data_IF_113553980193
#
_entry.id   IF_113553980193
#
_cell.length_a   1.000
_cell.length_b   1.000
_cell.length_c   1.000
_cell.angle_alpha   90.00
_cell.angle_beta   90.00
_cell.angle_gamma   90.00
#
_symmetry.space_group_name_H-M   'P 1'
#
loop_
_entity.id
_entity.type
_entity.pdbx_description
1 polymer ?
#
# COMPACT_ATOMS: atom_id res chain seq x y z
N UNK A 1 -1.01 -43.61 63.68
CA UNK A 1 -1.92 -42.41 63.42
C UNK A 1 -1.34 -41.86 62.05
N UNK A 2 -2.07 -41.71 61.37
CA UNK A 2 -1.58 -40.89 59.99
C UNK A 2 -0.34 -40.85 59.50
N UNK A 3 -0.19 -41.29 58.18
CA UNK A 3 0.53 -40.38 57.08
C UNK A 3 0.28 -39.60 56.55
N UNK A 4 1.34 -38.82 56.29
CA UNK A 4 1.58 -37.36 55.77
C UNK A 4 1.72 -37.99 54.75
N UNK A 5 0.81 -36.93 53.52
CA UNK A 5 1.13 -37.25 52.11
C UNK A 5 2.00 -36.12 51.80
N UNK A 6 3.02 -35.87 51.22
CA UNK A 6 3.82 -35.07 50.42
C UNK A 6 2.92 -34.93 48.65
N UNK A 7 2.82 -34.02 48.78
CA UNK A 7 2.23 -33.66 47.17
C UNK A 7 3.05 -33.00 46.35
N UNK A 8 3.31 -33.82 44.98
CA UNK A 8 4.30 -33.33 43.89
C UNK A 8 3.87 -32.11 43.44
N UNK A 9 4.74 -30.78 44.14
CA UNK A 9 4.93 -29.53 42.87
C UNK A 9 5.34 -30.13 41.57
N UNK A 10 4.31 -29.75 40.54
CA UNK A 10 4.46 -30.07 39.73
C UNK A 10 5.22 -29.04 38.60
N UNK A 11 6.82 -29.88 38.22
CA UNK A 11 7.62 -28.17 37.82
C UNK A 11 7.69 -28.24 36.08
N UNK A 12 6.43 -27.13 36.15
CA UNK A 12 6.46 -26.55 35.24
C UNK A 12 7.52 -26.29 34.45
N UNK A 13 7.36 -27.12 33.31
CA UNK A 13 8.72 -26.09 32.49
C UNK A 13 7.93 -24.90 31.78
N UNK A 14 7.91 -23.34 32.38
CA UNK A 14 7.50 -22.54 31.80
C UNK A 14 8.67 -21.39 31.52
N UNK A 15 9.28 -21.86 30.51
CA UNK A 15 10.52 -20.88 29.96
C UNK A 15 11.15 -21.76 28.13
N UNK A 16 9.74 -21.04 27.80
CA UNK A 16 9.77 -21.08 26.20
C UNK A 16 10.43 -19.28 25.94
N UNK A 17 11.69 -19.23 25.95
CA UNK A 17 12.46 -18.39 26.12
C UNK A 17 11.07 -17.47 24.72
N UNK A 18 10.63 -15.92 25.53
CA UNK A 18 10.53 -15.32 24.25
C UNK A 18 11.53 -14.28 23.59
N UNK A 19 11.15 -13.39 22.93
CA UNK A 19 11.52 -12.51 22.11
C UNK A 19 12.64 -12.63 21.04
N UNK A 20 12.27 -12.79 19.86
CA UNK A 20 12.71 -12.10 18.53
C UNK A 20 11.59 -11.18 17.77
N UNK A 21 11.01 -10.62 18.96
CA UNK A 21 10.22 -9.56 18.01
C UNK A 21 10.84 -7.81 18.20
N UNK A 22 11.99 -7.93 17.57
CA UNK A 22 12.76 -6.77 17.78
C UNK A 22 13.48 -6.34 16.36
N UNK A 23 12.43 -5.78 15.49
CA UNK A 23 13.14 -5.02 14.32
C UNK A 23 12.36 -4.33 13.40
N UNK A 24 10.85 -4.35 13.35
CA UNK A 24 9.63 -3.52 12.60
C UNK A 24 9.28 -2.54 13.14
N UNK A 25 9.23 -2.49 14.84
CA UNK A 25 8.58 -1.26 14.99
C UNK A 25 8.99 0.30 15.92
N UNK A 26 10.21 0.19 15.28
CA UNK A 26 11.41 1.58 15.17
C UNK A 26 11.89 2.34 14.12
N UNK A 27 11.80 2.05 13.07
CA UNK A 27 11.94 2.53 12.08
C UNK A 27 10.77 3.92 11.65
N UNK A 28 11.01 4.92 12.17
CA UNK A 28 10.39 6.08 11.76
C UNK A 28 10.17 6.24 9.91
N UNK A 29 9.04 6.09 9.90
CA UNK A 29 9.05 6.42 8.00
C UNK A 29 9.98 7.07 7.98
N UNK A 30 10.09 6.91 6.40
CA UNK A 30 11.21 8.25 6.24
C UNK A 30 10.99 8.82 4.69
N UNK A 31 9.98 8.10 3.69
CA UNK A 31 9.27 8.49 2.76
C UNK A 31 7.84 8.04 2.73
N UNK A 32 7.37 8.45 1.85
CA UNK A 32 5.15 7.86 1.43
C UNK A 32 5.70 6.41 1.04
N UNK A 33 6.49 5.51 0.88
CA UNK A 33 7.07 4.04 0.99
C UNK A 33 6.73 3.48 1.96
N UNK A 34 7.46 3.99 3.04
CA UNK A 34 7.53 3.52 4.56
C UNK A 34 6.09 4.01 5.11
N UNK A 35 5.74 4.77 4.91
CA UNK A 35 4.14 5.39 5.24
C UNK A 35 3.02 4.03 4.79
N UNK A 36 3.37 3.84 3.41
CA UNK A 36 2.37 2.85 3.02
C UNK A 36 2.51 1.38 3.97
N UNK A 37 3.39 1.27 4.01
CA UNK A 37 3.74 -0.56 4.60
C UNK A 37 3.45 0.02 5.77
N UNK A 38 3.90 1.24 7.06
CA UNK A 38 3.07 1.10 8.09
C UNK A 38 1.51 1.11 8.21
N UNK A 39 1.21 1.98 7.15
CA UNK A 39 -0.82 1.85 7.25
C UNK A 39 -1.32 0.98 6.70
N UNK A 40 -0.33 -0.51 6.83
CA UNK A 40 -0.86 -2.20 6.08
C UNK A 40 -1.33 -1.97 4.58
N UNK A 41 -0.63 -0.94 4.05
CA UNK A 41 -0.54 -0.89 2.20
C UNK A 41 0.31 -1.64 1.98
N UNK A 42 0.38 -2.38 0.80
CA UNK A 42 1.33 -2.95 0.15
C UNK A 42 1.75 -2.38 -1.45
N UNK A 43 3.22 -1.56 -1.29
CA UNK A 43 3.44 -0.84 -2.91
C UNK A 43 3.47 -1.83 -3.90
N UNK A 44 3.01 -1.59 -4.82
CA UNK A 44 2.65 -2.24 -6.17
C UNK A 44 4.55 -1.95 -6.55
N UNK A 45 4.76 -3.51 -7.10
CA UNK A 45 5.83 -3.03 -7.87
C UNK A 45 6.12 -2.41 -9.00
N UNK A 46 7.17 -1.50 -9.20
CA UNK A 46 7.39 -0.23 -10.13
C UNK A 46 8.29 -1.03 -11.45
N UNK A 47 9.64 -1.83 -11.00
CA UNK A 47 9.94 -2.09 -11.33
C UNK A 47 9.95 -3.88 -12.42
N UNK A 48 8.96 -4.37 -12.18
CA UNK A 48 8.61 -6.05 -11.88
C UNK A 48 7.22 -6.02 -13.04
N UNK A 49 6.91 -7.19 -13.49
CA UNK A 49 5.78 -7.17 -14.31
C UNK A 49 4.70 -7.98 -12.93
N UNK A 50 5.07 -8.37 -12.01
CA UNK A 50 4.22 -9.04 -10.72
C UNK A 50 3.10 -8.01 -10.69
N UNK A 51 2.80 -7.07 -11.10
CA UNK A 51 1.21 -6.40 -10.83
C UNK A 51 0.54 -5.94 -11.96
N UNK A 52 1.52 -6.47 -12.96
CA UNK A 52 0.47 -5.49 -14.70
C UNK A 52 -0.72 -5.58 -15.00
N UNK A 53 -1.39 -7.00 -14.22
CA UNK A 53 -2.81 -6.56 -14.20
C UNK A 53 -3.60 -5.58 -13.23
N UNK A 54 -2.80 -5.44 -12.19
CA UNK A 54 -3.23 -4.05 -11.45
C UNK A 54 -3.38 -2.63 -12.10
N UNK A 55 -1.93 -2.94 -12.82
CA UNK A 55 -1.26 -1.36 -13.08
C UNK A 55 -2.54 -1.26 -14.32
N UNK A 56 -2.37 -1.92 -15.17
CA UNK A 56 -3.76 -1.89 -16.42
C UNK A 56 -5.21 -1.33 -15.98
N UNK A 57 -5.65 -2.29 -14.69
CA UNK A 57 -6.69 -1.99 -14.18
C UNK A 57 -6.79 -0.26 -13.84
N UNK A 58 -5.66 0.14 -13.03
CA UNK A 58 -5.57 1.77 -12.31
C UNK A 58 -5.52 2.69 -13.74
N UNK A 59 -4.76 2.00 -14.70
CA UNK A 59 -4.56 3.02 -15.76
C UNK A 59 -5.71 3.32 -16.39
N UNK A 60 -7.12 1.98 -16.45
CA UNK A 60 -8.13 2.45 -17.20
C UNK A 60 -8.98 3.28 -15.97
N UNK A 61 -8.66 2.85 -15.01
CA UNK A 61 -9.45 3.63 -14.37
C UNK A 61 -9.13 5.45 -14.11
N UNK A 62 -8.20 5.22 -14.03
CA UNK A 62 -7.23 7.08 -14.04
C UNK A 62 -8.03 7.60 -15.55
N UNK A 63 -7.91 6.76 -16.89
CA UNK A 63 -8.38 7.69 -17.76
C UNK A 63 -10.02 7.40 -17.98
N UNK A 64 -10.87 6.91 -17.31
CA UNK A 64 -11.81 7.05 -17.09
C UNK A 64 -12.43 8.13 -15.75
N UNK A 65 -11.90 8.83 -15.27
CA UNK A 65 -11.83 9.75 -14.39
C UNK A 65 -11.69 11.15 -14.73
N UNK A 66 -13.33 12.13 -14.41
CA UNK A 66 -12.44 13.22 -14.87
C UNK A 66 -11.91 14.27 -14.07
N UNK A 67 -11.21 15.35 -14.94
CA UNK A 67 -10.40 16.00 -14.63
C UNK A 67 -11.13 16.93 -13.11
N UNK A 68 -12.28 16.72 -12.66
CA UNK A 68 -12.98 17.41 -11.78
C UNK A 68 -12.70 16.83 -10.29
N UNK A 69 -11.81 16.14 -10.08
CA UNK A 69 -11.57 15.89 -8.22
C UNK A 69 -9.69 15.69 -8.38
N UNK A 70 -9.01 16.88 -8.65
CA UNK A 70 -8.01 16.80 -8.55
C UNK A 70 -6.87 16.78 -6.97
N UNK A 71 -7.94 15.89 -6.01
CA UNK A 71 -7.34 15.36 -4.93
C UNK A 71 -7.54 14.07 -5.29
N UNK A 72 -7.95 13.25 -5.60
CA UNK A 72 -7.68 11.66 -6.42
C UNK A 72 -6.90 11.72 -7.78
N UNK A 73 -6.95 12.34 -8.68
CA UNK A 73 -6.43 12.71 -10.23
C UNK A 73 -4.67 13.47 -10.18
N UNK A 74 -3.83 12.85 -10.40
CA UNK A 74 -2.84 13.83 -10.23
C UNK A 74 -2.73 14.33 -11.42
N UNK A 75 -3.04 15.77 -10.88
CA UNK A 75 -2.49 17.03 -12.40
C UNK A 75 -1.30 16.96 -12.75
N UNK A 76 -0.41 16.25 -12.45
CA UNK A 76 0.77 16.42 -12.87
C UNK A 76 1.13 15.11 -13.99
N UNK A 77 0.29 14.14 -14.20
CA UNK A 77 0.54 13.44 -14.99
C UNK A 77 -0.26 13.16 -15.84
N UNK A 78 0.16 12.99 -16.79
CA UNK A 78 -1.10 12.86 -18.00
C UNK A 78 -0.79 11.72 -19.07
N UNK A 79 -1.88 10.67 -18.70
CA UNK A 79 -1.39 9.74 -19.63
C UNK A 79 -2.59 9.97 -21.17
N UNK A 80 -1.77 9.04 -22.27
CA UNK A 80 -2.14 9.17 -23.68
C UNK A 80 -3.41 8.02 -23.61
N UNK A 81 -4.07 7.42 -23.00
CA UNK A 81 -4.91 6.44 -23.45
C UNK A 81 -5.77 7.03 -23.09
N UNK A 82 -7.15 6.71 -23.23
CA UNK A 82 -8.70 7.21 -23.21
C UNK A 82 -9.28 5.40 -22.30
N UNK A 83 -10.86 6.29 -22.39
CA UNK A 83 -11.85 5.00 -21.81
C UNK A 83 -11.78 4.12 -22.60
N UNK A 84 -11.47 4.12 -23.97
CA UNK A 84 -11.77 3.00 -24.63
C UNK A 84 -10.63 2.23 -25.39
N UNK A 85 -8.94 2.64 -25.51
CA UNK A 85 -8.08 2.45 -25.35
C UNK A 85 -6.98 2.55 -24.60
N UNK A 86 -6.18 1.91 -23.87
CA UNK A 86 -5.20 1.90 -23.12
C UNK A 86 -3.94 2.27 -23.90
N UNK A 87 -2.90 2.76 -24.24
CA UNK A 87 -1.70 2.95 -24.48
C UNK A 87 -0.38 2.51 -24.04
N UNK A 88 0.48 2.25 -24.77
CA UNK A 88 1.39 1.12 -24.53
C UNK A 88 2.62 1.97 -23.33
N UNK A 89 2.78 3.07 -23.34
CA UNK A 89 3.40 3.85 -22.75
C UNK A 89 2.29 4.39 -20.93
N UNK A 90 1.42 4.17 -20.87
CA UNK A 90 0.53 4.79 -19.77
C UNK A 90 0.79 3.70 -18.88
N UNK A 91 1.02 2.59 -18.85
CA UNK A 91 1.47 2.02 -17.07
C UNK A 91 2.69 2.67 -16.90
N UNK A 92 3.94 2.97 -17.85
CA UNK A 92 5.23 3.21 -17.54
C UNK A 92 5.08 4.33 -16.84
N UNK A 93 4.15 5.24 -17.62
CA UNK A 93 4.07 6.35 -17.17
C UNK A 93 3.97 6.50 -15.15
N UNK A 94 2.51 5.56 -15.30
CA UNK A 94 2.14 5.60 -13.81
C UNK A 94 3.26 5.22 -12.79
N UNK A 95 3.68 4.18 -13.71
CA UNK A 95 4.75 3.34 -12.50
C UNK A 95 5.65 4.34 -12.20
N UNK A 96 6.59 5.01 -13.25
CA UNK A 96 7.34 5.75 -12.84
C UNK A 96 6.79 6.89 -12.01
N UNK A 97 5.65 7.86 -11.99
CA UNK A 97 4.99 8.61 -10.84
C UNK A 97 4.99 7.76 -9.46
N UNK A 98 4.49 6.43 -9.28
CA UNK A 98 4.55 5.87 -7.92
C UNK A 98 6.04 5.90 -7.54
N UNK A 99 6.96 5.07 -8.32
CA UNK A 99 8.77 5.39 -7.93
C UNK A 99 9.02 6.68 -7.31
N UNK A 100 8.39 7.90 -8.12
CA UNK A 100 8.54 9.35 -7.36
C UNK A 100 8.16 9.37 -5.89
N UNK A 101 6.70 9.19 -5.96
CA UNK A 101 6.28 9.58 -4.54
C UNK A 101 6.93 8.12 -3.66
N UNK A 102 6.90 7.20 -3.73
CA UNK A 102 7.80 6.04 -2.89
C UNK A 102 8.89 6.88 -2.31
N UNK A 103 9.74 7.49 -3.20
CA UNK A 103 10.84 8.15 -2.66
C UNK A 103 10.56 9.42 -1.66
N UNK A 104 9.85 9.60 -1.90
CA UNK A 104 9.31 11.42 -1.57
C UNK A 104 9.52 11.73 -0.30
N UNK A 105 10.53 12.00 0.63
CA UNK A 105 10.27 12.42 1.86
C UNK A 105 9.59 13.10 2.70
N UNK A 106 8.96 12.52 4.18
CA UNK A 106 8.45 13.00 4.81
C UNK A 106 8.56 14.74 5.02
N UNK A 107 7.68 15.17 4.95
CA UNK A 107 7.63 16.47 5.00
C UNK A 107 6.27 17.12 5.79
N UNK A 108 5.80 18.41 5.83
CA UNK A 108 4.65 19.07 6.38
C UNK A 108 4.38 19.73 5.26
N UNK A 109 2.91 19.72 5.05
CA UNK A 109 2.21 20.55 3.86
C UNK A 109 0.92 20.09 2.72
N UNK A 110 0.54 20.69 2.49
CA UNK A 110 -0.47 20.04 1.50
C UNK A 110 -0.15 19.00 0.34
N UNK A 111 0.78 19.60 -0.13
CA UNK A 111 2.06 18.82 -1.10
C UNK A 111 2.32 17.10 -0.54
N UNK A 112 2.47 17.13 0.50
CA UNK A 112 2.60 16.09 1.53
C UNK A 112 1.50 14.97 1.44
N UNK A 113 0.63 16.01 1.65
CA UNK A 113 -0.94 15.14 2.27
C UNK A 113 -1.55 14.64 0.54
N UNK A 114 -0.94 15.89 -0.06
CA UNK A 114 -1.89 15.29 -1.32
C UNK A 114 -1.15 14.18 -2.20
N UNK A 115 0.58 14.12 -2.35
CA UNK A 115 1.13 12.95 -2.54
C UNK A 115 1.09 11.82 -1.90
N UNK A 116 0.70 11.78 -0.44
CA UNK A 116 0.27 10.73 0.54
C UNK A 116 -1.05 9.69 -0.31
N UNK A 117 -1.75 10.78 -0.29
CA UNK A 117 -3.06 10.61 -1.13
C UNK A 117 -2.85 9.65 -2.41
N UNK A 118 -1.92 9.91 -2.98
CA UNK A 118 -1.57 9.94 -4.49
C UNK A 118 -1.19 8.05 -4.54
N UNK A 119 -0.21 7.94 -3.41
CA UNK A 119 0.08 7.12 -3.01
C UNK A 119 -0.62 6.04 -2.83
N UNK A 120 -1.52 6.38 -1.67
CA UNK A 120 -2.25 5.41 -1.06
C UNK A 120 -3.43 4.97 -2.60
N UNK A 121 -4.24 5.56 -3.28
CA UNK A 121 -4.83 5.63 -4.52
C UNK A 121 -4.32 4.78 -5.24
N UNK A 122 -2.92 4.92 -5.86
CA UNK A 122 -2.46 4.83 -7.64
C UNK A 122 -1.35 4.14 -7.55
N UNK A 123 -0.48 3.74 -6.36
CA UNK A 123 0.65 2.82 -5.99
C UNK A 123 -0.04 1.83 -4.70
N UNK A 124 -0.98 1.23 -4.48
CA UNK A 124 -0.85 0.20 -3.86
C UNK A 124 -1.65 -1.00 -4.04
N UNK A 125 -1.60 -1.77 -3.78
CA UNK A 125 -2.12 -3.36 -4.37
C UNK A 125 -3.95 -3.03 -3.96
N UNK A 126 -3.66 -2.43 -2.52
CA UNK A 126 -5.08 -2.48 -2.04
C UNK A 126 -5.67 -1.10 -2.33
N UNK A 127 -5.57 -0.44 -3.33
CA UNK A 127 -6.58 0.92 -3.44
C UNK A 127 -7.31 0.80 -3.70
N UNK A 128 -7.95 2.05 -2.84
CA UNK A 128 -9.70 2.34 -2.94
C UNK A 128 -9.80 2.53 -4.28
N UNK A 129 -9.61 2.91 -5.02
CA UNK A 129 -9.36 2.93 -6.95
C UNK A 129 -9.85 1.90 -7.45
N UNK A 130 -9.55 -0.01 -6.81
CA UNK A 130 -9.56 -0.94 -7.66
C UNK A 130 -10.91 -1.55 -6.68
N UNK A 131 -11.34 -0.82 -5.56
CA UNK A 131 -12.73 -1.36 -5.00
C UNK A 131 -14.15 -0.65 -5.46
N UNK A 132 -13.68 0.27 -6.40
CA UNK A 132 -14.94 1.06 -7.07
C UNK A 132 -15.26 0.39 -8.74
N UNK A 133 -14.32 -0.80 -8.98
CA UNK A 133 -14.39 -1.50 -10.23
C UNK A 133 -15.48 -2.73 -10.10
N UNK A 134 -14.87 -2.79 -8.63
CA UNK A 134 -15.91 -4.04 -8.19
C UNK A 134 -17.33 -3.63 -7.89
N UNK A 135 -17.67 -3.01 -7.12
CA UNK A 135 -18.74 -2.48 -6.87
C UNK A 135 -19.82 -2.13 -8.14
N UNK A 136 -18.98 -1.52 -9.34
CA UNK A 136 -19.74 -1.55 -10.39
C UNK A 136 -20.27 -2.78 -11.73
N UNK A 137 -19.18 -3.58 -11.54
CA UNK A 137 -19.68 -4.88 -11.72
C UNK A 137 -20.68 -5.69 -11.59
N UNK A 138 -21.52 -5.07 -10.75
CA UNK A 138 -22.73 -5.93 -9.93
C UNK A 138 -23.88 -5.43 -9.78
N UNK A 139 -24.13 -4.18 -10.63
CA UNK A 139 -24.92 -3.61 -10.69
C UNK A 139 -25.70 -4.19 -12.49
#
# INVERSE_FOLDING_TARGET
MTPKTIIASIAGTGALGGVITGGYFFMQPKNLKDILLKEGGKPLSVTDKSNDDIWTKLVKKYTEMDDTNPSIKIKELTLKGNKSKQEAGDIELLKKHCKTLYETPISSGDTFETNKKHTLNWCNEKSEMLKDMVAQASG
#
